data_IF_103201072195
#
_entry.id   IF_103201072195
#
_cell.length_a   1.000
_cell.length_b   1.000
_cell.length_c   1.000
_cell.angle_alpha   90.00
_cell.angle_beta   90.00
_cell.angle_gamma   90.00
#
_symmetry.space_group_name_H-M   'P 1'
#
loop_
_entity.id
_entity.type
_entity.pdbx_description
1 polymer ?
#
# COMPACT_ATOMS: atom_id res chain seq x y z
N UNK A 1 6.65 13.42 -23.89
CA UNK A 1 6.15 12.21 -24.72
C UNK A 1 5.54 10.58 -24.23
N UNK A 2 4.14 10.52 -24.61
CA UNK A 2 3.52 9.46 -23.96
C UNK A 2 4.65 8.07 -23.68
N UNK A 3 5.22 8.00 -24.91
CA UNK A 3 6.49 6.69 -25.39
C UNK A 3 7.09 6.52 -24.40
N UNK A 4 7.87 8.19 -23.73
CA UNK A 4 9.10 8.07 -22.69
C UNK A 4 8.56 7.86 -21.21
N UNK A 5 7.30 8.03 -21.14
CA UNK A 5 6.19 7.75 -19.66
C UNK A 5 6.49 6.11 -19.90
N UNK A 6 5.51 5.59 -20.73
CA UNK A 6 5.54 3.97 -20.89
C UNK A 6 6.56 3.15 -20.46
N UNK A 7 7.96 3.69 -21.44
CA UNK A 7 8.86 2.92 -21.29
C UNK A 7 9.67 2.91 -19.77
N UNK A 8 9.73 4.47 -19.11
CA UNK A 8 9.85 4.53 -17.86
C UNK A 8 9.05 4.12 -16.63
N UNK A 9 7.87 3.52 -17.12
CA UNK A 9 6.97 2.69 -16.45
C UNK A 9 7.22 1.37 -16.20
N UNK A 10 7.55 0.52 -17.39
CA UNK A 10 8.16 -0.50 -17.64
C UNK A 10 9.19 -0.98 -17.15
N UNK A 11 10.50 0.19 -17.29
CA UNK A 11 11.28 0.00 -16.59
C UNK A 11 11.80 0.00 -14.97
N UNK A 12 10.40 0.66 -14.51
CA UNK A 12 10.20 0.72 -13.10
C UNK A 12 9.71 -0.69 -12.68
N UNK A 13 8.65 -0.80 -13.20
CA UNK A 13 8.27 -2.43 -12.53
C UNK A 13 8.72 -3.73 -12.61
N UNK A 14 9.48 -3.63 -13.73
CA UNK A 14 10.96 -4.97 -14.25
C UNK A 14 11.88 -4.57 -13.16
N UNK A 15 12.41 -3.62 -12.69
CA UNK A 15 13.25 -3.37 -11.57
C UNK A 15 12.59 -3.69 -10.63
N UNK A 16 11.54 -3.01 -9.71
CA UNK A 16 10.80 -4.00 -8.85
C UNK A 16 10.98 -5.48 -8.40
N UNK A 17 10.03 -5.91 -9.50
CA UNK A 17 9.72 -7.36 -9.34
C UNK A 17 10.89 -7.95 -9.74
N UNK A 18 12.45 -7.87 -10.28
CA UNK A 18 13.23 -7.83 -10.36
C UNK A 18 13.91 -8.07 -9.14
N UNK A 19 14.04 -7.09 -8.57
CA UNK A 19 14.73 -6.91 -6.90
C UNK A 19 13.64 -7.80 -6.03
N UNK A 20 12.61 -7.98 -6.28
CA UNK A 20 11.43 -8.79 -5.07
C UNK A 20 12.03 -10.14 -5.27
N UNK A 21 12.21 -10.40 -6.73
CA UNK A 21 12.98 -12.10 -6.87
C UNK A 21 14.04 -11.99 -6.70
N UNK A 22 15.20 -11.53 -6.49
CA UNK A 22 16.78 -11.59 -5.59
C UNK A 22 16.56 -11.81 -4.13
N UNK A 23 15.32 -10.89 -4.31
CA UNK A 23 14.76 -10.87 -2.35
C UNK A 23 14.21 -11.95 -1.64
N UNK A 24 13.31 -12.36 -2.27
CA UNK A 24 12.25 -13.88 -2.24
C UNK A 24 13.73 -14.99 -2.55
N UNK A 25 14.66 -15.27 -2.83
CA UNK A 25 15.09 -16.17 -3.27
C UNK A 25 15.89 -16.74 -2.10
N UNK A 26 16.32 -15.86 -1.22
CA UNK A 26 17.03 -16.64 0.40
C UNK A 26 15.79 -17.08 1.25
N UNK A 27 14.02 -16.80 0.78
CA UNK A 27 13.20 -17.67 1.70
C UNK A 27 12.56 -18.60 1.07
N UNK A 28 12.69 -18.31 -0.33
CA UNK A 28 12.01 -20.09 -1.32
C UNK A 28 13.02 -20.94 -1.43
N UNK A 29 14.19 -20.40 -1.80
CA UNK A 29 15.71 -21.87 -2.07
C UNK A 29 15.63 -22.90 -1.17
N UNK A 30 15.90 -22.59 -0.09
CA UNK A 30 16.06 -23.25 1.19
C UNK A 30 14.76 -24.61 1.10
N UNK A 31 13.58 -23.99 0.87
CA UNK A 31 12.36 -24.81 1.61
C UNK A 31 12.15 -25.38 0.47
N UNK A 32 12.23 -25.25 -1.37
CA UNK A 32 11.61 -25.63 -2.33
C UNK A 32 12.49 -25.97 -3.44
N UNK A 33 13.88 -25.81 -3.03
CA UNK A 33 15.05 -26.15 -4.18
C UNK A 33 14.81 -25.09 -5.45
N UNK A 34 16.06 -25.21 -6.11
CA UNK A 34 16.27 -23.95 -6.90
C UNK A 34 15.26 -23.89 -8.03
N UNK A 35 14.77 -24.82 -8.43
CA UNK A 35 14.22 -24.72 -9.53
C UNK A 35 12.76 -24.30 -9.51
N UNK A 36 12.14 -24.80 -8.25
CA UNK A 36 10.73 -24.13 -7.54
C UNK A 36 10.73 -22.76 -6.65
N UNK A 37 11.94 -23.11 -6.20
CA UNK A 37 11.95 -22.02 -5.36
C UNK A 37 12.14 -20.39 -6.33
N UNK A 38 12.67 -20.06 -7.27
CA UNK A 38 13.04 -19.30 -8.24
C UNK A 38 11.56 -19.13 -9.08
N UNK A 39 11.09 -19.88 -9.22
CA UNK A 39 9.51 -19.98 -10.25
C UNK A 39 8.69 -19.31 -8.96
N UNK A 40 8.28 -20.08 -7.48
CA UNK A 40 7.72 -18.81 -6.72
C UNK A 40 8.25 -17.61 -6.53
N UNK A 41 9.74 -17.30 -6.51
CA UNK A 41 10.25 -15.66 -6.09
C UNK A 41 9.66 -15.04 -7.20
N UNK A 42 9.64 -15.24 -8.46
CA UNK A 42 8.79 -14.39 -9.61
C UNK A 42 7.54 -14.48 -9.50
N UNK A 43 6.76 -15.83 -9.01
CA UNK A 43 5.11 -15.33 -8.98
C UNK A 43 4.76 -14.56 -7.97
N UNK A 44 5.64 -14.72 -6.78
CA UNK A 44 5.02 -13.27 -5.74
C UNK A 44 5.72 -11.87 -5.80
N UNK A 45 6.64 -12.27 -6.57
CA UNK A 45 7.22 -10.82 -7.06
C UNK A 45 6.28 -9.83 -7.77
N UNK A 46 6.06 -10.45 -8.84
CA UNK A 46 5.32 -10.27 -9.70
C UNK A 46 3.78 -9.70 -9.46
N UNK A 47 3.24 -10.63 -8.20
CA UNK A 47 1.59 -10.79 -8.05
C UNK A 47 1.96 -9.86 -6.74
N UNK A 48 3.15 -9.49 -5.94
CA UNK A 48 3.07 -8.59 -4.79
C UNK A 48 3.10 -6.96 -5.17
N UNK A 49 4.02 -6.71 -6.49
CA UNK A 49 3.90 -5.57 -7.12
C UNK A 49 2.61 -4.93 -7.71
N UNK A 50 2.12 -5.95 -8.51
CA UNK A 50 0.90 -5.54 -9.32
C UNK A 50 -0.64 -5.19 -8.18
N UNK A 51 -0.16 -5.82 -6.69
CA UNK A 51 -1.48 -6.01 -5.61
C UNK A 51 -2.46 -6.86 -6.16
N UNK A 52 -2.05 -8.30 -6.92
CA UNK A 52 -2.70 -9.13 -7.37
C UNK A 52 -3.61 -9.96 -6.32
N UNK A 53 -2.61 -10.32 -5.55
CA UNK A 53 -2.75 -11.32 -4.12
C UNK A 53 -2.95 -12.76 -4.48
N UNK A 54 -2.47 -13.23 -5.34
CA UNK A 54 -2.67 -14.68 -5.63
C UNK A 54 -1.28 -15.08 -5.48
N UNK A 55 -1.47 -16.11 -4.41
CA UNK A 55 -0.49 -17.29 -4.28
C UNK A 55 -0.06 -18.15 -4.49
N UNK A 56 0.77 -18.95 -4.98
CA UNK A 56 0.84 -20.73 -5.39
C UNK A 56 0.98 -21.42 -4.35
N UNK A 57 1.12 -21.46 -3.02
CA UNK A 57 0.91 -21.58 -1.47
C UNK A 57 -0.79 -22.24 -1.26
N UNK A 58 -0.93 -23.41 -0.88
CA UNK A 58 -1.97 -23.50 -0.75
C UNK A 58 -3.19 -22.90 0.79
N UNK A 59 -2.21 -22.03 1.31
CA UNK A 59 -2.36 -21.23 2.64
C UNK A 59 -1.91 -19.96 2.25
N UNK A 60 -1.86 -19.40 0.99
CA UNK A 60 -1.06 -18.31 0.88
C UNK A 60 -0.03 -17.92 1.68
N UNK A 61 0.03 -16.86 2.18
CA UNK A 61 1.42 -16.57 2.63
C UNK A 61 1.13 -16.83 4.49
N UNK A 62 0.98 -17.59 4.60
CA UNK A 62 -0.31 -17.92 6.76
C UNK A 62 1.39 -18.93 6.92
N UNK A 63 2.19 -20.07 6.33
CA UNK A 63 3.31 -20.14 6.44
C UNK A 63 4.30 -19.73 6.15
N UNK A 64 4.38 -18.45 6.06
CA UNK A 64 5.35 -17.11 6.17
C UNK A 64 5.45 -16.08 7.30
N UNK A 65 3.94 -16.38 8.28
CA UNK A 65 3.76 -15.21 9.10
C UNK A 65 4.92 -14.45 10.35
N UNK A 66 5.62 -15.63 10.92
CA UNK A 66 6.93 -15.30 11.24
C UNK A 66 8.40 -14.76 10.57
N UNK A 67 7.71 -15.20 8.75
CA UNK A 67 9.49 -14.39 8.21
C UNK A 67 9.34 -12.97 8.02
N UNK A 68 10.16 -12.20 8.50
CA UNK A 68 10.31 -10.91 8.50
C UNK A 68 10.52 -10.11 7.12
N UNK A 69 11.78 -11.30 6.61
CA UNK A 69 11.87 -11.26 4.87
C UNK A 69 10.85 -11.46 3.96
N UNK A 70 9.66 -12.17 4.10
CA UNK A 70 8.74 -12.02 3.36
C UNK A 70 7.32 -11.29 3.39
N UNK A 71 7.38 -10.72 4.69
CA UNK A 71 6.44 -9.66 5.15
C UNK A 71 6.99 -8.38 4.42
N UNK A 72 8.24 -8.15 5.28
CA UNK A 72 8.57 -6.54 4.72
C UNK A 72 8.65 -6.22 2.97
N UNK A 73 9.14 -7.89 2.14
CA UNK A 73 9.52 -7.44 0.73
C UNK A 73 7.71 -7.59 0.34
N UNK A 74 7.16 -8.29 0.55
CA UNK A 74 6.00 -8.49 0.11
C UNK A 74 4.98 -7.05 0.62
N UNK A 75 5.02 -6.60 1.33
CA UNK A 75 4.36 -5.12 1.57
C UNK A 75 5.34 -3.89 1.20
N UNK A 76 6.82 -4.06 1.29
CA UNK A 76 7.37 -2.88 0.31
C UNK A 76 6.92 -3.33 -1.31
N UNK A 77 7.03 -4.11 -2.00
CA UNK A 77 6.30 -4.15 -3.09
C UNK A 77 5.29 -3.66 -3.16
N UNK A 78 3.91 -3.84 -2.24
CA UNK A 78 2.51 -3.74 -2.59
C UNK A 78 2.44 -2.25 -2.20
N UNK A 79 3.81 -1.55 -1.70
CA UNK A 79 3.03 0.15 -1.39
C UNK A 79 3.72 0.45 -1.85
N UNK A 80 5.02 0.11 -2.85
CA UNK A 80 5.53 0.94 -3.99
C UNK A 80 4.50 0.72 -5.07
N UNK A 81 3.91 -0.44 -5.86
CA UNK A 81 3.10 -0.50 -6.65
C UNK A 81 1.78 0.30 -6.51
N UNK A 82 1.18 0.25 -5.14
CA UNK A 82 -0.25 1.06 -5.18
C UNK A 82 0.32 2.32 -4.60
N UNK A 83 1.44 2.88 -4.32
CA UNK A 83 1.84 4.36 -4.04
C UNK A 83 1.40 5.18 -5.77
N UNK A 84 1.84 5.03 -7.03
CA UNK A 84 1.78 5.03 -7.90
C UNK A 84 2.66 5.58 -8.49
N UNK A 85 2.92 5.37 -9.83
CA UNK A 85 4.61 5.90 -10.67
C UNK A 85 4.58 7.35 -10.44
N UNK A 86 4.02 7.96 -10.34
CA UNK A 86 4.19 9.61 -10.21
C UNK A 86 5.32 9.86 -8.88
N UNK A 87 4.62 9.60 -7.56
CA UNK A 87 5.37 9.33 -6.50
C UNK A 87 6.31 8.99 -6.58
N UNK A 88 7.01 7.34 -7.08
CA UNK A 88 7.97 6.83 -7.13
C UNK A 88 9.14 8.12 -8.39
N UNK A 89 8.79 8.01 -9.36
CA UNK A 89 9.50 9.29 -9.56
C UNK A 89 10.01 10.44 -9.35
N UNK A 90 9.40 11.06 -8.91
CA UNK A 90 9.74 12.30 -7.91
C UNK A 90 10.46 11.71 -6.80
N UNK A 91 10.66 10.25 -6.50
CA UNK A 91 11.11 10.19 -5.40
C UNK A 91 12.63 9.68 -6.09
N UNK A 92 12.96 9.02 -6.87
CA UNK A 92 14.12 8.78 -7.85
C UNK A 92 14.93 9.74 -8.17
N UNK A 93 13.94 11.09 -8.96
CA UNK A 93 14.92 12.41 -8.76
C UNK A 93 15.24 13.19 -7.59
N UNK A 94 14.78 12.85 -6.34
CA UNK A 94 15.39 13.69 -5.65
C UNK A 94 16.45 12.70 -4.68
N UNK A 95 16.75 11.81 -4.86
CA UNK A 95 17.48 10.61 -4.44
C UNK A 95 18.44 10.81 -5.19
N UNK A 96 18.37 10.72 -6.42
CA UNK A 96 19.76 11.09 -7.90
C UNK A 96 20.06 12.59 -7.26
N UNK A 97 19.47 13.76 -7.24
CA UNK A 97 19.92 15.10 -6.91
C UNK A 97 20.57 14.75 -5.46
N UNK A 98 20.21 14.48 -4.66
CA UNK A 98 21.03 13.92 -3.38
C UNK A 98 22.42 13.39 -3.31
N UNK A 99 22.52 12.63 -4.51
CA UNK A 99 23.63 11.75 -4.51
C UNK A 99 24.88 12.41 -5.04
N UNK A 100 23.70 12.93 -6.17
CA UNK A 100 24.68 14.07 -6.90
C UNK A 100 25.24 15.61 -6.12
N UNK A 101 25.05 15.72 -5.31
CA UNK A 101 25.26 17.24 -3.88
C UNK A 101 24.64 18.36 -4.43
N UNK A 102 23.71 18.23 -5.51
CA UNK A 102 23.09 19.62 -5.55
C UNK A 102 22.50 19.70 -4.83
N UNK A 103 22.57 21.33 -4.57
CA UNK A 103 21.92 22.06 -3.32
C UNK A 103 20.79 22.42 -4.00
N UNK A 104 19.90 22.22 -4.42
CA UNK A 104 18.82 22.60 -5.17
C UNK A 104 17.35 21.63 -4.23
N UNK A 105 16.55 22.61 -3.50
CA UNK A 105 15.61 22.38 -2.93
C UNK A 105 14.59 21.33 -4.26
N UNK A 106 14.04 20.51 -4.25
CA UNK A 106 13.12 19.80 -5.04
C UNK A 106 11.96 19.55 -4.67
N UNK A 107 11.12 21.19 -5.29
CA UNK A 107 9.68 21.08 -4.37
C UNK A 107 8.90 19.81 -4.83
N UNK A 108 8.11 18.92 -3.98
CA UNK A 108 7.39 17.97 -4.56
C UNK A 108 6.12 17.97 -4.66
N UNK A 109 5.46 17.70 -5.29
CA UNK A 109 4.65 17.79 -5.83
C UNK A 109 3.41 17.76 -4.59
N UNK A 110 2.25 18.45 -4.75
CA UNK A 110 1.01 18.29 -4.16
C UNK A 110 0.36 16.53 -3.91
N UNK A 111 0.60 15.60 -5.01
CA UNK A 111 0.00 14.54 -5.29
C UNK A 111 1.23 13.80 -4.63
N UNK A 112 2.27 13.88 -4.44
CA UNK A 112 3.40 13.35 -3.92
C UNK A 112 2.98 13.69 -2.29
N UNK A 113 3.28 14.33 -1.37
CA UNK A 113 3.13 14.81 -0.18
C UNK A 113 1.53 14.37 -0.06
N UNK A 114 0.34 14.40 -0.75
CA UNK A 114 -0.65 14.18 -0.78
C UNK A 114 -0.69 12.44 -0.49
N UNK A 115 -0.48 12.20 -1.46
CA UNK A 115 -0.29 10.40 -1.23
C UNK A 115 0.78 9.91 -0.01
N UNK A 116 1.90 9.96 -0.46
CA UNK A 116 2.66 9.89 0.66
C UNK A 116 2.22 9.81 2.32
N UNK A 117 1.70 11.22 2.34
CA UNK A 117 1.37 11.79 4.38
C UNK A 117 0.04 10.48 4.28
N UNK A 118 -0.86 10.30 3.49
CA UNK A 118 -2.17 9.32 3.19
C UNK A 118 -1.67 8.22 3.91
N UNK A 119 -1.07 7.43 2.61
CA UNK A 119 -0.59 6.08 2.91
C UNK A 119 0.20 5.78 4.19
N UNK A 120 0.86 6.78 4.62
CA UNK A 120 1.60 6.20 5.91
C UNK A 120 0.81 6.42 7.01
N UNK A 121 -0.08 7.71 7.30
CA UNK A 121 -1.25 7.65 8.49
C UNK A 121 -2.47 6.30 8.08
N UNK A 122 -2.39 6.08 7.11
CA UNK A 122 -3.47 4.58 6.95
C UNK A 122 -2.71 3.58 7.38
N UNK A 123 -1.13 3.41 7.04
CA UNK A 123 -0.68 2.04 7.76
C UNK A 123 -0.49 1.96 8.77
N UNK A 124 -0.21 3.36 9.80
CA UNK A 124 0.19 3.42 11.00
C UNK A 124 -0.68 3.06 11.85
N UNK A 125 -2.63 3.86 11.38
CA UNK A 125 -3.36 4.02 12.21
C UNK A 125 -3.58 2.23 11.66
N UNK A 126 -4.12 2.03 10.68
CA UNK A 126 -4.37 0.22 10.58
C UNK A 126 -3.67 -0.26 11.37
N UNK A 127 -2.21 -0.50 11.54
CA UNK A 127 -1.14 -1.57 11.91
C UNK A 127 -1.80 -1.34 13.89
N UNK A 128 -1.74 -0.14 14.14
CA UNK A 128 -2.40 0.44 15.55
C UNK A 128 -3.72 -0.18 15.68
N UNK A 129 -4.45 -0.06 15.18
CA UNK A 129 -5.68 -0.62 15.39
C UNK A 129 -6.37 -1.79 15.54
N UNK A 130 -5.17 -2.56 14.25
CA UNK A 130 -5.53 -4.30 14.21
C UNK A 130 -4.95 -5.06 15.22
N UNK A 131 -3.59 -4.92 15.24
CA UNK A 131 -2.73 -5.15 16.74
C UNK A 131 -3.28 -4.95 18.07
N UNK A 132 -4.30 -3.62 18.66
CA UNK A 132 -5.09 -3.70 19.61
C UNK A 132 -6.33 -4.69 19.56
N UNK A 133 -6.62 -4.54 18.91
CA UNK A 133 -8.10 -5.54 18.07
C UNK A 133 -7.90 -7.01 18.10
N UNK A 134 -7.48 -7.17 17.56
CA UNK A 134 -6.74 -9.30 17.51
C UNK A 134 -5.90 -9.42 18.82
N UNK A 135 -4.96 -8.30 19.05
CA UNK A 135 -4.44 -8.99 20.24
C UNK A 135 -4.70 -10.14 21.49
N UNK A 136 -6.53 -9.55 21.59
CA UNK A 136 -6.89 -10.81 22.46
C UNK A 136 -7.25 -11.80 21.87
N UNK A 137 -7.19 -12.07 20.64
CA UNK A 137 -7.61 -13.11 19.95
C UNK A 137 -6.71 -14.49 19.75
N UNK A 138 -7.27 -15.52 20.45
CA UNK A 138 -6.41 -16.43 20.86
C UNK A 138 -6.44 -17.67 19.33
N UNK A 139 -7.46 -17.24 18.28
CA UNK A 139 -7.28 -18.14 17.18
C UNK A 139 -6.46 -17.65 16.08
N UNK A 140 -5.95 -16.11 15.99
CA UNK A 140 -4.90 -15.39 15.30
C UNK A 140 -3.91 -14.87 15.61
N UNK A 141 -3.77 -13.93 16.90
CA UNK A 141 -2.56 -13.88 17.74
C UNK A 141 -1.98 -14.71 18.47
N UNK A 142 -3.02 -15.70 19.30
CA UNK A 142 -2.54 -16.17 20.63
C UNK A 142 -1.16 -16.86 21.27
N UNK A 143 -0.83 -17.83 19.56
CA UNK A 143 0.35 -18.18 19.78
C UNK A 143 1.34 -17.35 19.43
N UNK A 144 1.29 -16.62 18.78
CA UNK A 144 2.74 -15.67 18.18
C UNK A 144 3.10 -15.20 19.67
N UNK A 145 4.64 -14.75 19.20
CA UNK A 145 5.86 -14.01 19.99
C UNK A 145 4.69 -12.24 19.68
N UNK A 146 5.77 -11.77 20.38
CA UNK A 146 4.82 -10.03 20.59
C UNK A 146 5.53 -9.42 19.40
N UNK A 147 6.67 -9.86 18.68
CA UNK A 147 7.65 -9.49 17.38
C UNK A 147 6.75 -9.94 16.12
N UNK A 148 6.02 -11.10 16.13
CA UNK A 148 5.57 -11.80 15.31
C UNK A 148 4.08 -10.82 14.89
N UNK A 149 3.48 -11.03 16.35
CA UNK A 149 2.25 -10.09 16.83
C UNK A 149 2.37 -9.01 15.93
N UNK A 150 3.23 -7.71 16.28
CA UNK A 150 3.52 -6.39 15.28
C UNK A 150 3.71 -7.13 13.79
N UNK A 151 4.26 -7.84 12.95
CA UNK A 151 4.75 -8.12 11.85
C UNK A 151 3.69 -8.22 11.05
N UNK A 152 2.68 -9.31 11.75
CA UNK A 152 1.17 -9.61 11.25
C UNK A 152 0.00 -8.71 11.36
N UNK A 153 0.17 -8.03 11.99
CA UNK A 153 -0.47 -6.20 12.50
C UNK A 153 -0.07 -5.36 11.28
N UNK A 154 1.38 -5.05 11.28
CA UNK A 154 1.65 -4.19 9.93
C UNK A 154 0.99 -5.18 8.44
N UNK A 155 1.67 -6.10 8.49
CA UNK A 155 0.76 -6.96 7.13
C UNK A 155 -0.71 -7.10 6.87
N UNK A 156 -1.04 -6.98 7.86
CA UNK A 156 -2.80 -6.82 7.82
C UNK A 156 -3.20 -5.72 7.84
N UNK A 157 -2.37 -4.55 7.77
CA UNK A 157 -2.53 -3.43 7.93
C UNK A 157 -2.09 -2.95 6.14
N UNK A 158 -1.22 -3.61 5.94
CA UNK A 158 -0.54 -3.02 4.38
C UNK A 158 -1.64 -3.83 3.23
N UNK A 159 -2.21 -5.11 3.24
CA UNK A 159 -2.82 -5.70 2.39
C UNK A 159 -3.99 -5.64 1.97
N UNK A 160 -5.21 -4.68 3.00
CA UNK A 160 -6.62 -4.24 2.58
C UNK A 160 -6.39 -2.97 1.58
N UNK A 161 -5.06 -2.73 0.99
CA UNK A 161 -4.97 -1.69 -0.15
C UNK A 161 -5.13 -2.61 -1.31
N UNK A 162 -6.31 -3.50 -1.40
CA UNK A 162 -6.41 -4.13 -2.88
C UNK A 162 -5.70 -5.34 -3.02
N UNK A 163 -4.57 -6.06 -2.24
CA UNK A 163 -3.42 -6.68 -2.56
C UNK A 163 -3.84 -7.92 -2.13
N UNK A 164 -4.32 -8.59 -1.28
CA UNK A 164 -5.61 -9.63 -1.43
C UNK A 164 -4.34 -11.27 -0.54
N UNK A 165 -3.00 -11.13 0.07
CA UNK A 165 -2.27 -11.57 0.56
C UNK A 165 -3.26 -12.23 1.99
N UNK A 166 -2.63 -13.37 2.31
CA UNK A 166 -3.13 -13.68 3.72
C UNK A 166 -1.63 -14.00 5.05
N UNK A 167 -1.83 -13.77 5.87
CA UNK A 167 -0.37 -14.22 6.60
C UNK A 167 -1.34 -14.62 7.98
N UNK A 168 -2.67 -14.60 8.01
CA UNK A 168 -3.66 -15.11 9.21
C UNK A 168 -4.55 -15.63 8.50
N UNK A 169 -5.61 -16.33 9.00
CA UNK A 169 -6.53 -17.11 8.61
C UNK A 169 -7.52 -15.57 8.64
N UNK A 170 -8.25 -15.15 8.21
CA UNK A 170 -9.09 -13.97 8.02
C UNK A 170 -10.69 -14.58 8.72
N UNK A 171 -10.62 -15.94 7.87
CA UNK A 171 -11.87 -16.47 8.60
C UNK A 171 -12.33 -16.42 10.27
N UNK A 172 -10.83 -16.42 11.00
CA UNK A 172 -10.67 -16.51 12.51
C UNK A 172 -10.12 -15.11 13.36
N UNK A 173 -10.42 -14.01 12.26
CA UNK A 173 -10.64 -12.71 12.52
C UNK A 173 -12.04 -12.39 13.61
N UNK A 174 -11.66 -11.31 14.24
CA UNK A 174 -12.59 -10.82 15.31
C UNK A 174 -13.52 -10.12 14.49
N UNK A 175 -15.19 -9.35 14.41
CA UNK A 175 -15.92 -9.12 13.92
C UNK A 175 -15.61 -7.40 13.58
N UNK A 176 -14.84 -7.05 14.64
CA UNK A 176 -14.48 -5.70 15.28
C UNK A 176 -13.12 -5.08 13.81
N UNK A 177 -12.44 -6.67 14.15
CA UNK A 177 -11.31 -6.60 12.47
C UNK A 177 -11.65 -6.60 11.49
N UNK A 178 -12.36 -7.75 11.53
CA UNK A 178 -13.12 -7.78 9.65
C UNK A 178 -13.96 -6.60 9.70
N UNK A 179 -14.46 -5.59 9.96
CA UNK A 179 -15.25 -4.40 9.69
C UNK A 179 -14.44 -3.45 9.44
N UNK A 180 -12.97 -3.15 10.33
CA UNK A 180 -12.05 -2.14 10.26
C UNK A 180 -11.76 -2.43 9.02
N UNK A 181 -10.89 -3.47 8.23
CA UNK A 181 -10.48 -3.80 6.88
C UNK A 181 -11.48 -3.93 5.89
N UNK A 182 -12.72 -3.93 5.85
CA UNK A 182 -13.80 -3.76 5.05
C UNK A 182 -13.32 -1.88 4.55
N UNK A 183 -13.25 -1.16 5.86
CA UNK A 183 -13.00 0.29 5.76
C UNK A 183 -11.31 -0.06 5.44
N UNK A 184 -10.89 -0.25 5.71
CA UNK A 184 -9.66 0.12 4.85
C UNK A 184 -9.50 -0.45 3.10
N UNK A 185 -10.39 -1.48 3.05
CA UNK A 185 -10.54 -1.89 1.38
C UNK A 185 -10.86 -0.99 0.67
N UNK A 186 -12.31 -0.31 1.12
CA UNK A 186 -12.84 0.50 0.81
C UNK A 186 -11.62 1.58 0.47
N UNK A 187 -11.19 2.27 1.24
CA UNK A 187 -9.47 3.44 0.93
C UNK A 187 -8.63 2.15 -0.16
N UNK A 188 -8.78 2.84 -1.17
CA UNK A 188 -7.58 1.83 -2.25
C UNK A 188 -6.21 2.25 -2.06
N UNK A 189 -5.58 2.03 -3.32
CA UNK A 189 -4.26 2.79 -3.52
C UNK A 189 -4.25 4.19 -3.96
N UNK A 190 -3.40 4.97 -4.29
CA UNK A 190 -3.64 6.20 -4.79
C UNK A 190 -3.25 6.08 -6.38
N UNK A 191 -3.36 7.13 -6.67
CA UNK A 191 -3.41 7.61 -8.18
C UNK A 191 -2.28 6.92 -9.01
N UNK A 192 -2.42 6.34 -10.13
CA UNK A 192 -1.43 6.07 -11.02
C UNK A 192 -0.64 4.75 -10.34
N UNK A 193 -0.91 3.98 -9.40
CA UNK A 193 -0.57 2.91 -8.91
C UNK A 193 -1.64 1.59 -9.16
N UNK A 194 -1.22 0.28 -9.19
CA UNK A 194 -1.64 -0.78 -9.18
C UNK A 194 -3.34 -0.87 -8.79
N UNK A 195 -3.76 -0.60 -7.31
CA UNK A 195 -4.52 -1.24 -6.48
C UNK A 195 -5.86 0.01 -7.06
N UNK A 196 -7.12 -1.01 -6.67
CA UNK A 196 -8.43 -0.17 -6.82
C UNK A 196 -9.13 0.40 -5.29
N UNK A 197 -10.37 0.87 -5.48
CA UNK A 197 -11.10 1.36 -4.26
C UNK A 197 -11.37 3.21 -4.72
N UNK A 198 -11.31 3.77 -3.40
CA UNK A 198 -11.54 5.21 -3.23
C UNK A 198 -9.81 5.27 -3.50
N UNK A 199 -9.42 6.21 -4.68
CA UNK A 199 -8.20 6.80 -3.97
C UNK A 199 -7.89 7.66 -2.79
N UNK A 200 -6.91 7.59 -2.07
CA UNK A 200 -5.96 8.27 -1.13
C UNK A 200 -6.13 9.77 -1.06
N UNK A 201 -5.78 10.39 -2.80
CA UNK A 201 -6.06 10.99 -2.61
C UNK A 201 -7.75 12.03 -2.87
N UNK A 202 -8.48 11.26 -3.24
CA UNK A 202 -10.14 11.69 -3.32
C UNK A 202 -10.85 11.37 -1.80
N UNK A 203 -9.99 10.52 -0.78
CA UNK A 203 -10.30 10.84 0.28
C UNK A 203 -9.43 12.08 1.46
N UNK A 204 -8.33 12.27 0.67
CA UNK A 204 -8.04 13.54 1.04
C UNK A 204 -8.46 15.02 1.09
N UNK A 205 -8.91 15.35 -0.45
CA UNK A 205 -9.66 15.93 -0.97
C UNK A 205 -11.01 16.19 0.19
N UNK A 206 -11.57 15.31 0.22
CA UNK A 206 -13.34 15.19 0.71
C UNK A 206 -12.97 15.70 2.69
N UNK A 207 -11.95 14.83 3.41
CA UNK A 207 -11.62 15.55 4.81
C UNK A 207 -10.95 16.55 4.88
N UNK A 208 -10.31 17.28 3.63
CA UNK A 208 -9.84 18.79 3.63
C UNK A 208 -11.12 19.42 3.48
N UNK A 209 -12.12 19.23 2.84
CA UNK A 209 -13.02 20.26 2.42
C UNK A 209 -14.27 19.85 3.43
N UNK A 210 -14.13 18.77 4.07
CA UNK A 210 -15.32 18.69 5.54
C UNK A 210 -14.63 19.60 6.85
N UNK A 211 -13.41 19.76 6.86
CA UNK A 211 -12.40 20.33 8.16
C UNK A 211 -12.77 22.32 7.54
N UNK A 212 -12.77 22.01 5.84
CA UNK A 212 -12.75 24.06 6.27
C UNK A 212 -14.16 24.39 6.34
N UNK A 213 -15.17 23.40 5.90
CA UNK A 213 -16.85 23.93 5.94
C UNK A 213 -16.91 23.81 7.54
N UNK A 214 -16.15 22.96 8.51
CA UNK A 214 -16.60 23.23 9.97
C UNK A 214 -15.77 24.20 10.60
N UNK A 215 -14.66 24.69 10.14
CA UNK A 215 -14.07 26.14 10.34
C UNK A 215 -14.68 27.43 9.59
N UNK A 216 -15.54 27.23 9.16
CA UNK A 216 -16.59 28.40 8.65
C UNK A 216 -15.36 28.63 7.55
N UNK A 217 -14.99 28.20 6.72
CA UNK A 217 -13.82 28.38 5.38
C UNK A 217 -14.96 28.63 4.10
N UNK A 218 -15.19 29.16 3.16
CA UNK A 218 -15.61 29.26 1.85
C UNK A 218 -14.75 28.70 1.52
N UNK A 219 -13.49 28.21 1.10
CA UNK A 219 -11.89 28.12 0.35
C UNK A 219 -11.24 26.74 1.36
N UNK A 220 -11.70 25.63 0.55
CA UNK A 220 -10.56 24.54 0.85
C UNK A 220 -9.05 24.21 0.61
N UNK A 221 -8.82 24.71 1.66
CA UNK A 221 -6.78 24.61 0.92
C UNK A 221 -6.66 23.46 1.47
N UNK A 222 -5.41 22.78 0.64
CA UNK A 222 -4.78 22.09 0.76
C UNK A 222 -2.89 21.85 0.65
N UNK A 223 -2.03 21.75 1.75
CA UNK A 223 -0.79 22.74 1.61
C UNK A 223 -0.68 23.99 1.17
N UNK A 224 -1.62 24.74 1.14
CA UNK A 224 -1.74 26.26 0.91
C UNK A 224 -2.13 26.97 -0.32
N UNK A 225 -2.66 26.08 -0.96
CA UNK A 225 -3.18 25.81 -2.27
C UNK A 225 -4.47 25.40 -2.49
N UNK A 226 -5.39 26.30 -3.43
CA UNK A 226 -7.14 26.18 -3.13
C UNK A 226 -7.32 25.08 -4.23
N UNK A 227 -8.46 24.40 -3.58
CA UNK A 227 -8.70 23.00 -4.24
C UNK A 227 -9.96 23.53 -4.96
N UNK A 228 -9.77 22.95 -6.29
CA UNK A 228 -11.00 23.92 -7.50
C UNK A 228 -11.83 22.53 -7.20
N UNK A 229 -13.47 23.42 -7.23
CA UNK A 229 -14.64 22.92 -7.19
C UNK A 229 -14.61 21.54 -7.85
N UNK A 230 -14.53 21.59 -9.25
CA UNK A 230 -14.53 20.62 -10.17
C UNK A 230 -14.07 19.24 -9.53
N UNK A 231 -13.04 18.95 -8.92
CA UNK A 231 -12.14 18.18 -8.35
C UNK A 231 -12.99 18.14 -7.23
N UNK A 232 -13.53 18.81 -6.11
CA UNK A 232 -14.36 18.30 -5.16
C UNK A 232 -15.44 17.49 -5.35
N UNK A 233 -16.52 17.79 -6.57
CA UNK A 233 -17.49 17.34 -7.23
C UNK A 233 -17.31 16.43 -8.17
N UNK A 234 -15.92 15.82 -8.37
CA UNK A 234 -15.39 14.44 -8.93
C UNK A 234 -14.99 13.72 -7.66
N UNK A 235 -14.36 14.10 -6.20
CA UNK A 235 -14.34 13.62 -5.28
C UNK A 235 -15.81 13.25 -4.96
N UNK A 236 -16.52 13.98 -4.54
CA UNK A 236 -17.58 13.33 -4.14
C UNK A 236 -18.66 12.26 -5.14
N UNK A 237 -18.46 12.25 -6.65
CA UNK A 237 -19.11 11.51 -7.47
C UNK A 237 -18.46 10.32 -7.61
N UNK A 238 -17.06 9.84 -7.28
CA UNK A 238 -16.49 9.16 -6.83
C UNK A 238 -16.29 7.99 -5.35
N UNK A 239 -16.67 9.26 -4.68
CA UNK A 239 -17.47 8.48 -3.42
C UNK A 239 -18.73 8.01 -3.64
N UNK A 240 -20.00 8.79 -3.94
CA UNK A 240 -21.18 8.22 -3.92
C UNK A 240 -20.96 6.72 -4.80
N UNK A 241 -20.67 7.18 -6.60
CA UNK A 241 -20.60 5.70 -7.13
C UNK A 241 -20.22 4.26 -6.31
N UNK A 242 -18.82 4.77 -5.77
CA UNK A 242 -18.12 3.68 -5.24
C UNK A 242 -18.95 2.93 -3.97
N UNK A 243 -20.14 3.86 -2.91
CA UNK A 243 -21.42 3.37 -2.35
C UNK A 243 -22.25 2.53 -2.80
N UNK A 244 -22.96 3.35 -4.05
CA UNK A 244 -24.27 3.05 -4.77
C UNK A 244 -23.85 1.94 -5.53
N UNK A 245 -22.71 1.76 -6.05
CA UNK A 245 -22.78 0.64 -6.98
C UNK A 245 -21.91 -0.73 -6.45
#
# INVERSE_FOLDING_TARGET
DSAQLIRSIIAVTLIFEITGIFLFLPAFVPDYGWDRGLWLAIFHSVNSWNNAGFSLFKDNLIGYQSSVLVNFVVSGLIIFGGIGYQVIFEMYLWGRDRLRRKREWIVFSLDFKVATSTTVILLVIGTIVLFFIELRNPETFGNLTLKDKLLVAWFQSVVPRTAGFNTIDIGKMTTAGLFFIIGLMFIGASPGGTGGGIKTTTLRVLTSCTQAILQGKEEALLYKRQIPVTLILKAVGVLVASVAT
#
